data_IF_583419602265
#
_entry.id   IF_583419602265
#
_cell.length_a   1.000
_cell.length_b   1.000
_cell.length_c   1.000
_cell.angle_alpha   90.00
_cell.angle_beta   90.00
_cell.angle_gamma   90.00
#
_symmetry.space_group_name_H-M   'P 1'
#
loop_
_entity.id
_entity.type
_entity.pdbx_description
1 polymer ?
#
# COMPACT_ATOMS: atom_id res chain seq x y z
N UNK A 1 -0.51 13.27 -19.53
CA UNK A 1 0.04 13.75 -18.21
C UNK A 1 0.13 12.56 -17.02
N UNK A 2 0.79 11.63 -16.22
CA UNK A 2 0.91 10.90 -16.00
C UNK A 2 0.05 9.35 -15.85
N UNK A 3 -1.89 9.63 -15.60
CA UNK A 3 -2.41 9.19 -15.59
C UNK A 3 -2.65 8.15 -17.08
N UNK A 4 -2.74 9.18 -18.45
CA UNK A 4 -2.75 8.52 -19.71
C UNK A 4 -1.31 7.57 -19.85
N UNK A 5 -0.07 7.51 -18.86
CA UNK A 5 1.06 6.94 -19.47
C UNK A 5 0.73 5.33 -18.69
N UNK A 6 0.09 5.35 -17.25
CA UNK A 6 0.42 4.35 -16.66
C UNK A 6 -0.84 3.39 -16.97
N UNK A 7 -1.82 3.71 -17.61
CA UNK A 7 -3.00 3.32 -18.35
C UNK A 7 -2.48 1.87 -19.29
N UNK A 8 -1.29 2.61 -19.90
CA UNK A 8 -0.58 1.61 -21.11
C UNK A 8 0.52 0.61 -20.72
N UNK A 9 1.20 0.70 -19.21
CA UNK A 9 1.76 0.00 -18.38
C UNK A 9 1.42 -1.14 -18.02
N UNK A 10 0.97 -2.09 -18.56
CA UNK A 10 1.13 -3.68 -18.17
C UNK A 10 2.09 -3.96 -17.48
N UNK A 11 2.79 -3.54 -17.48
CA UNK A 11 4.01 -4.70 -17.06
C UNK A 11 5.05 -3.92 -16.12
N UNK A 12 4.47 -2.92 -15.82
CA UNK A 12 5.07 -2.01 -14.90
C UNK A 12 4.76 -2.63 -13.44
N UNK A 13 5.93 -3.04 -12.98
CA UNK A 13 6.96 -3.82 -11.67
C UNK A 13 7.19 -2.96 -10.51
N UNK A 14 7.06 -1.54 -10.95
CA UNK A 14 7.65 -0.28 -9.47
C UNK A 14 7.39 0.59 -9.85
N UNK A 15 6.60 1.45 -9.15
CA UNK A 15 6.09 2.79 -9.12
C UNK A 15 5.91 3.38 -7.99
N UNK A 16 6.87 4.62 -8.43
CA UNK A 16 7.38 5.70 -7.06
C UNK A 16 6.56 7.10 -7.25
N UNK A 17 5.94 7.50 -6.53
CA UNK A 17 5.48 9.13 -6.83
C UNK A 17 5.16 9.86 -5.47
N UNK A 18 6.36 9.51 -4.74
CA UNK A 18 6.66 10.44 -3.63
C UNK A 18 5.99 12.34 -3.40
N UNK A 19 5.40 12.29 -2.38
CA UNK A 19 4.68 13.77 -2.29
C UNK A 19 3.75 14.14 -3.49
N UNK A 20 3.70 13.56 -4.23
CA UNK A 20 2.40 14.20 -5.09
C UNK A 20 1.69 13.38 -5.65
N UNK A 21 1.17 11.75 -5.31
CA UNK A 21 0.47 10.92 -5.65
C UNK A 21 -1.25 11.22 -4.86
N UNK A 22 -2.15 11.04 -6.22
CA UNK A 22 -3.68 10.98 -5.88
C UNK A 22 -3.94 10.01 -5.61
N UNK A 23 -5.14 9.69 -5.14
CA UNK A 23 -5.59 8.43 -5.23
C UNK A 23 -6.45 8.30 -6.58
N UNK A 24 -6.85 8.99 -8.04
CA UNK A 24 -6.74 8.79 -9.17
C UNK A 24 -5.66 8.40 -9.32
N UNK A 25 -4.56 8.61 -9.47
CA UNK A 25 -3.65 8.15 -9.87
C UNK A 25 -3.00 6.62 -9.30
N UNK A 26 -3.50 6.17 -8.24
CA UNK A 26 -3.15 5.09 -7.49
C UNK A 26 -4.13 3.91 -8.01
N UNK A 27 -5.78 4.65 -8.29
CA UNK A 27 -6.46 4.01 -8.71
C UNK A 27 -6.06 3.49 -9.79
N UNK A 28 -5.67 4.33 -11.19
CA UNK A 28 -5.55 3.72 -12.70
C UNK A 28 -3.64 3.14 -12.06
N UNK A 29 -3.07 3.35 -11.29
CA UNK A 29 -2.11 1.95 -11.25
C UNK A 29 -2.65 0.57 -11.20
N UNK A 30 -3.40 0.69 -10.07
CA UNK A 30 -4.35 -0.76 -9.43
C UNK A 30 -4.70 -1.35 -10.28
N UNK A 31 -5.43 -0.69 -11.63
CA UNK A 31 -6.00 -0.95 -12.73
C UNK A 31 -5.30 -1.81 -14.07
N UNK A 32 -4.79 -0.78 -13.80
CA UNK A 32 -3.76 -1.40 -14.97
C UNK A 32 -2.19 -1.94 -14.78
N UNK A 33 -2.06 -1.99 -14.04
CA UNK A 33 -0.44 -2.47 -13.46
C UNK A 33 -0.66 -3.74 -12.31
N UNK A 34 -1.22 -4.86 -13.37
CA UNK A 34 -1.15 -5.98 -12.16
C UNK A 34 0.26 -7.09 -12.07
N UNK A 35 1.27 -6.55 -12.51
CA UNK A 35 2.34 -6.78 -12.46
C UNK A 35 3.28 -6.01 -11.32
N UNK A 36 2.30 -5.49 -10.81
CA UNK A 36 3.44 -4.14 -9.66
C UNK A 36 3.97 -4.99 -8.71
N UNK A 37 4.87 -4.72 -8.27
CA UNK A 37 5.90 -5.36 -6.92
C UNK A 37 6.11 -4.28 -5.81
N UNK A 38 6.68 -3.35 -6.24
CA UNK A 38 7.36 -2.56 -5.73
C UNK A 38 5.92 -0.99 -5.56
N UNK A 39 5.49 -0.48 -4.51
CA UNK A 39 4.65 1.04 -4.79
C UNK A 39 5.27 2.07 -3.62
N UNK A 40 5.85 2.99 -3.99
CA UNK A 40 6.01 4.01 -2.71
C UNK A 40 5.48 5.16 -3.30
N UNK A 41 4.91 5.66 -2.09
CA UNK A 41 4.04 7.14 -2.50
C UNK A 41 4.12 7.64 -1.42
N UNK A 42 5.26 7.38 -0.56
CA UNK A 42 5.64 8.52 0.74
C UNK A 42 5.36 9.77 0.68
N UNK A 43 4.88 10.32 1.53
CA UNK A 43 4.18 12.00 1.55
C UNK A 43 3.03 12.58 1.11
N UNK A 44 2.47 11.43 -0.30
CA UNK A 44 1.48 11.97 -0.58
C UNK A 44 0.10 11.76 0.20
N UNK A 45 -0.04 12.80 1.00
CA UNK A 45 -1.57 13.38 1.63
C UNK A 45 -2.87 13.07 1.21
N UNK A 46 -2.96 12.97 -0.20
CA UNK A 46 -4.06 13.08 -0.85
C UNK A 46 -4.28 11.49 -1.39
N UNK A 47 -3.65 10.89 -0.65
CA UNK A 47 -3.76 9.26 -0.81
C UNK A 47 -4.23 9.22 0.17
N UNK A 48 -5.51 8.23 0.38
CA UNK A 48 -6.79 7.80 1.26
C UNK A 48 -6.86 6.50 0.91
N UNK A 49 -7.70 5.74 1.79
CA UNK A 49 -8.33 4.56 2.09
C UNK A 49 -9.38 4.40 0.79
N UNK A 50 -9.21 5.34 -0.05
CA UNK A 50 -10.61 5.40 -1.01
C UNK A 50 -9.40 4.70 -2.57
N UNK A 51 -8.06 4.58 -2.24
CA UNK A 51 -7.55 4.10 -3.20
C UNK A 51 -7.11 2.23 -3.48
N UNK A 52 -7.33 1.91 -1.57
CA UNK A 52 -7.42 0.49 -1.44
C UNK A 52 -7.98 -0.11 -2.25
N UNK A 53 -9.19 -0.44 -3.03
CA UNK A 53 -10.04 -1.18 -3.46
C UNK A 53 -8.97 -1.24 -5.10
N UNK A 54 -8.49 -0.72 -5.41
CA UNK A 54 -7.54 -0.79 -6.52
C UNK A 54 -6.75 -1.44 -6.62
N UNK A 55 -5.57 -1.22 -5.47
CA UNK A 55 -4.18 -1.67 -5.20
C UNK A 55 -4.71 -3.22 -5.10
N UNK A 56 -5.60 -3.60 -3.99
CA UNK A 56 -6.19 -5.11 -4.21
C UNK A 56 -5.75 -5.71 -5.58
N UNK A 57 -6.10 -5.06 -6.79
CA UNK A 57 -5.79 -5.77 -8.23
C UNK A 57 -4.28 -6.02 -8.28
N UNK A 58 -2.94 -5.18 -7.55
CA UNK A 58 -2.11 -5.87 -7.82
C UNK A 58 -1.34 -7.14 -6.73
N UNK A 59 -2.03 -7.99 -7.24
CA UNK A 59 -1.51 -9.09 -6.39
C UNK A 59 0.08 -10.05 -6.29
N UNK A 60 0.83 -9.05 -6.95
CA UNK A 60 2.52 -9.40 -6.86
C UNK A 60 2.70 -8.33 -5.86
N UNK A 61 2.31 -7.71 -5.37
CA UNK A 61 2.82 -6.79 -4.68
C UNK A 61 3.70 -7.44 -3.27
N UNK A 62 4.65 -6.69 -3.36
CA UNK A 62 5.48 -7.06 -2.35
C UNK A 62 6.33 -6.07 -0.91
N UNK A 63 6.36 -4.86 -1.74
CA UNK A 63 7.05 -3.60 -0.92
C UNK A 63 5.51 -2.53 -1.11
N UNK A 64 4.85 -1.87 -0.15
CA UNK A 64 4.03 -0.89 -0.08
C UNK A 64 4.46 0.15 0.88
N UNK A 65 4.67 1.16 0.52
CA UNK A 65 5.03 2.74 1.36
C UNK A 65 4.50 3.03 1.30
N UNK A 66 3.44 3.13 2.19
CA UNK A 66 2.52 4.82 2.38
C UNK A 66 3.02 5.55 3.83
N UNK A 67 4.15 5.65 4.09
CA UNK A 67 4.15 7.02 5.28
C UNK A 67 3.98 7.84 4.63
N UNK A 68 3.07 8.71 6.16
CA UNK A 68 2.75 10.36 5.87
C UNK A 68 1.48 10.10 4.50
N UNK A 69 1.16 8.78 4.27
CA UNK A 69 -0.35 9.29 3.16
C UNK A 69 -1.17 9.80 4.31
N UNK A 70 -2.72 9.70 4.03
CA UNK A 70 -4.14 9.71 4.81
C UNK A 70 -4.63 8.07 4.42
N UNK A 71 -3.85 6.98 4.32
CA UNK A 71 -4.17 5.75 4.43
C UNK A 71 -4.00 5.23 5.75
N UNK A 72 -5.94 4.76 6.40
CA UNK A 72 -5.97 4.55 7.59
C UNK A 72 -5.16 3.05 8.11
N UNK A 73 -5.23 2.84 9.62
CA UNK A 73 -4.95 1.29 10.10
C UNK A 73 -5.91 0.39 9.52
N UNK A 74 -7.14 0.70 9.02
CA UNK A 74 -8.24 -0.18 8.52
C UNK A 74 -7.67 -0.23 6.82
N UNK A 75 -7.48 0.62 6.22
CA UNK A 75 -6.70 1.29 5.06
C UNK A 75 -5.50 -0.12 5.09
N UNK A 76 -4.57 0.32 6.03
CA UNK A 76 -2.98 -1.40 6.02
C UNK A 76 -3.98 -2.20 6.49
N UNK A 77 -4.81 -2.52 6.90
CA UNK A 77 -5.46 -4.07 7.24
C UNK A 77 -5.69 -4.86 6.35
N UNK A 78 -6.76 -4.04 5.73
CA UNK A 78 -6.98 -4.68 4.24
C UNK A 78 -5.94 -4.77 3.42
N UNK A 79 -5.22 -4.40 2.63
CA UNK A 79 -3.90 -4.84 1.82
C UNK A 79 -3.21 -5.70 2.42
N UNK A 80 -3.00 -5.73 4.19
CA UNK A 80 -2.19 -6.42 4.57
C UNK A 80 -3.34 -8.16 4.66
N UNK A 81 -4.36 -8.13 4.70
CA UNK A 81 -5.43 -9.54 4.71
C UNK A 81 -5.30 -10.04 3.40
N UNK A 82 -5.22 -9.03 2.35
CA UNK A 82 -5.76 -9.62 0.95
C UNK A 82 -4.60 -10.03 0.34
N UNK A 83 -3.48 -9.30 0.54
CA UNK A 83 -2.34 -9.51 -0.33
C UNK A 83 -1.34 -10.24 0.45
N UNK A 84 -1.28 -11.81 0.08
CA UNK A 84 -0.12 -12.69 1.10
C UNK A 84 1.49 -12.34 0.33
N UNK A 85 1.61 -11.61 -0.03
CA UNK A 85 2.92 -10.99 -1.06
C UNK A 85 3.64 -10.30 -0.29
N UNK A 86 3.09 -9.35 0.45
CA UNK A 86 3.59 -8.40 1.21
C UNK A 86 4.30 -8.44 2.34
N UNK A 87 5.81 -8.27 2.05
CA UNK A 87 6.81 -8.08 2.84
C UNK A 87 7.56 -7.09 3.90
N UNK A 88 7.10 -5.82 2.90
CA UNK A 88 7.72 -4.55 3.41
C UNK A 88 6.65 -3.68 2.95
N UNK A 89 6.60 -2.72 4.47
CA UNK A 89 5.78 -2.08 4.29
C UNK A 89 6.28 -0.46 4.82
N UNK A 90 7.12 -0.28 4.81
CA UNK A 90 8.26 0.52 4.73
C UNK A 90 8.01 0.92 6.36
N UNK A 91 8.22 2.84 6.53
CA UNK A 91 7.66 3.48 7.73
C UNK A 91 6.09 3.15 7.94
N UNK A 92 5.51 2.81 9.28
CA UNK A 92 4.08 2.83 9.51
C UNK A 92 4.21 3.48 10.95
N UNK A 93 3.90 4.65 11.58
CA UNK A 93 3.72 4.94 12.78
C UNK A 93 2.32 4.55 13.28
N UNK A 94 1.45 4.18 12.59
CA UNK A 94 0.62 3.49 12.69
C UNK A 94 0.01 2.10 13.20
N UNK A 95 1.21 1.63 13.11
CA UNK A 95 1.08 -0.13 12.87
C UNK A 95 0.86 -0.67 13.78
N UNK A 96 0.85 0.03 15.49
CA UNK A 96 0.30 -0.83 16.51
C UNK A 96 -1.02 -0.65 16.04
N UNK A 97 -1.65 0.26 15.89
CA UNK A 97 -3.45 0.46 15.51
C UNK A 97 -3.61 -0.53 14.35
N UNK A 98 -2.61 -0.85 13.67
CA UNK A 98 -2.90 -1.82 12.48
C UNK A 98 -3.27 -3.63 13.66
N UNK A 99 -2.06 -3.71 14.44
CA UNK A 99 -2.08 -4.71 15.27
C UNK A 99 -3.47 -5.01 15.55
N UNK A 100 -3.66 -4.23 16.77
CA UNK A 100 -4.73 -4.50 17.52
C UNK A 100 -6.35 -4.55 16.94
N UNK A 101 -6.54 -3.95 15.24
CA UNK A 101 -7.39 -4.59 14.54
C UNK A 101 -7.35 -5.65 13.74
N UNK A 102 -5.89 -6.65 13.97
CA UNK A 102 -6.19 -7.57 13.33
C UNK A 102 -6.42 -8.93 15.10
N UNK A 103 -6.33 -8.93 15.41
CA UNK A 103 -6.58 -9.14 17.11
C UNK A 103 -7.58 -9.83 17.16
N UNK A 104 -8.56 -8.04 16.78
CA UNK A 104 -9.85 -8.47 16.74
C UNK A 104 -10.67 -9.03 16.03
N UNK A 105 -9.89 -10.08 15.28
CA UNK A 105 -10.51 -10.86 13.96
C UNK A 105 -10.09 -12.15 13.98
N UNK A 106 -8.78 -12.48 15.26
CA UNK A 106 -8.30 -13.84 15.07
C UNK A 106 -7.81 -13.90 13.22
N UNK A 107 -6.87 -12.88 12.90
CA UNK A 107 -6.63 -13.24 11.71
C UNK A 107 -5.41 -14.01 11.77
N UNK A 108 -4.90 -14.47 10.40
CA UNK A 108 -3.16 -15.27 10.75
C UNK A 108 -2.26 -14.44 10.92
N UNK A 109 -0.94 -15.03 11.17
CA UNK A 109 0.17 -13.93 10.98
C UNK A 109 0.61 -13.37 9.94
N UNK A 110 0.93 -11.94 10.26
CA UNK A 110 1.63 -11.23 9.05
C UNK A 110 2.81 -11.66 8.60
N UNK A 111 2.97 -11.83 7.06
CA UNK A 111 4.02 -12.33 6.45
C UNK A 111 4.86 -11.08 6.34
N UNK A 112 5.24 -10.38 6.74
CA UNK A 112 5.97 -9.12 6.92
C UNK A 112 7.51 -9.74 7.42
N UNK A 113 8.75 -9.13 6.54
CA UNK A 113 10.06 -9.68 6.84
C UNK A 113 10.46 -7.97 7.33
N UNK A 114 10.13 -7.16 6.72
CA UNK A 114 10.67 -5.46 7.27
C UNK A 114 9.87 -4.78 7.76
N UNK A 115 10.25 -3.73 8.92
CA UNK A 115 8.98 -2.90 9.90
C UNK A 115 10.07 -1.45 10.02
N UNK A 116 9.44 -0.42 9.85
CA UNK A 116 10.27 0.40 10.55
C UNK A 116 9.20 1.33 11.32
N UNK A 117 8.83 0.82 12.96
CA UNK A 117 8.58 1.52 13.49
C UNK A 117 8.72 2.48 14.50
N UNK A 118 7.95 3.60 15.20
CA UNK A 118 8.45 4.31 16.43
C UNK A 118 8.26 3.37 17.79
N UNK A 119 6.61 2.98 17.50
CA UNK A 119 6.66 2.26 18.75
C UNK A 119 6.79 0.85 19.12
N UNK A 120 8.00 0.17 18.52
CA UNK A 120 8.54 -0.78 19.18
C UNK A 120 9.62 -0.75 20.28
N UNK A 121 10.01 0.22 20.69
CA UNK A 121 10.94 0.24 21.88
C UNK A 121 10.08 0.70 23.06
#
# INVERSE_FOLDING_TARGET
YILSGVQNMSNLTSFCLCCDCTNNILISVGNNCPLLQSLDVTSSRSVTDKSIPALLNCKHLKEVKLYRTSVSADGYKELLSVLPRIQDIGRCDEFGNVLEKFREENLKTLGLKALLCRDMT
#
